data_IF_920951413720
#
_entry.id   IF_920951413720
#
_cell.length_a   1.000
_cell.length_b   1.000
_cell.length_c   1.000
_cell.angle_alpha   90.00
_cell.angle_beta   90.00
_cell.angle_gamma   90.00
#
_symmetry.space_group_name_H-M   'P 1'
#
loop_
_entity.id
_entity.type
_entity.pdbx_description
1 polymer ?
#
# COMPACT_ATOMS: atom_id res chain seq x y z
N UNK A 1 10.22 -12.57 -17.61
CA UNK A 1 9.21 -12.43 -17.07
C UNK A 1 8.47 -11.76 -17.52
N UNK A 2 7.00 -12.02 -18.00
CA UNK A 2 6.14 -10.96 -18.48
C UNK A 2 4.45 -11.37 -17.94
N UNK A 3 3.90 -10.76 -17.43
CA UNK A 3 2.57 -10.44 -16.85
C UNK A 3 2.13 -9.38 -17.47
N UNK A 4 0.97 -9.63 -18.16
CA UNK A 4 -0.32 -8.79 -18.73
C UNK A 4 -1.00 -8.20 -18.22
N UNK A 5 -1.35 -7.14 -17.50
CA UNK A 5 -3.17 -7.09 -16.47
C UNK A 5 -3.77 -6.08 -17.77
N UNK A 6 -4.66 -6.47 -18.51
CA UNK A 6 -5.73 -5.37 -18.95
C UNK A 6 -6.50 -4.63 -18.37
N UNK A 7 -7.29 -5.27 -17.59
CA UNK A 7 -8.48 -4.70 -16.39
C UNK A 7 -8.31 -5.66 -15.07
N UNK A 8 -8.12 -4.71 -13.48
CA UNK A 8 -9.08 -4.89 -12.69
C UNK A 8 -9.98 -4.80 -12.65
N UNK A 9 -11.15 -5.54 -11.65
CA UNK A 9 -12.25 -5.14 -11.65
C UNK A 9 -12.87 -5.79 -10.46
N UNK A 10 -13.78 -5.46 -9.42
CA UNK A 10 -14.11 -5.91 -8.51
C UNK A 10 -16.09 -6.34 -9.20
N UNK A 11 -16.22 -7.65 -8.33
CA UNK A 11 -17.44 -8.18 -8.43
C UNK A 11 -18.34 -8.37 -7.56
N UNK A 12 -19.58 -8.01 -6.99
CA UNK A 12 -20.28 -7.81 -5.58
C UNK A 12 -20.55 -9.58 -5.76
N UNK A 13 -21.46 -10.04 -4.70
CA UNK A 13 -22.51 -11.11 -4.33
C UNK A 13 -23.55 -10.52 -3.43
N UNK A 14 -25.02 -10.89 -3.52
CA UNK A 14 -26.03 -10.60 -2.73
C UNK A 14 -25.40 -11.37 -1.12
N UNK A 15 -25.31 -10.06 -0.15
CA UNK A 15 -25.64 -10.96 1.16
C UNK A 15 -25.40 -9.33 2.16
N UNK A 16 -27.09 -9.91 2.70
CA UNK A 16 -27.42 -8.96 3.53
C UNK A 16 -27.22 -9.30 4.97
N UNK A 17 -25.75 -8.79 5.63
CA UNK A 17 -25.43 -8.59 6.89
C UNK A 17 -25.62 -7.09 7.64
N UNK A 18 -26.16 -7.33 8.89
CA UNK A 18 -26.80 -5.72 10.02
C UNK A 18 -25.42 -5.59 10.76
N UNK A 19 -25.01 -4.43 11.16
CA UNK A 19 -23.96 -3.72 12.07
C UNK A 19 -24.54 -3.90 13.27
N UNK A 20 -23.68 -4.32 14.23
CA UNK A 20 -23.87 -3.84 15.72
C UNK A 20 -22.06 -3.61 15.93
N UNK A 21 -21.95 -2.43 16.19
CA UNK A 21 -21.01 -1.95 17.06
C UNK A 21 -20.99 -1.51 18.37
N UNK A 22 -20.23 -2.14 19.53
CA UNK A 22 -20.26 -1.73 21.09
C UNK A 22 -18.98 -0.71 21.15
N UNK A 23 -18.75 -0.01 21.69
CA UNK A 23 -18.05 0.43 22.15
C UNK A 23 -17.98 0.21 23.83
N UNK A 24 -16.64 0.39 24.29
CA UNK A 24 -16.30 0.64 25.89
C UNK A 24 -15.85 1.04 26.44
N UNK A 25 -15.79 2.29 27.12
CA UNK A 25 -14.54 3.01 27.60
C UNK A 25 -14.50 2.64 28.98
N UNK A 26 -13.09 2.93 29.65
CA UNK A 26 -12.96 2.69 30.85
C UNK A 26 -11.21 3.71 31.10
N UNK A 27 -11.70 4.29 32.23
CA UNK A 27 -10.77 5.11 33.12
C UNK A 27 -10.61 4.74 34.10
N UNK A 28 -9.10 4.99 34.93
CA UNK A 28 -9.44 5.39 36.23
C UNK A 28 -7.76 5.28 36.45
N UNK A 29 -7.47 6.31 37.61
CA UNK A 29 -6.42 7.32 38.24
C UNK A 29 -5.92 6.31 38.97
N UNK A 30 -4.39 7.06 39.32
CA UNK A 30 -3.37 6.27 40.18
C UNK A 30 -3.48 6.25 41.39
N UNK A 31 -2.41 5.68 42.57
CA UNK A 31 -1.85 6.51 42.79
C UNK A 31 -0.40 7.10 43.73
N UNK A 32 0.47 8.24 43.63
CA UNK A 32 1.96 8.59 44.20
C UNK A 32 2.26 7.63 45.31
N UNK A 33 3.52 7.28 45.41
CA UNK A 33 4.52 7.02 46.26
C UNK A 33 6.03 7.56 46.15
N UNK A 34 5.81 8.56 47.32
CA UNK A 34 7.24 9.39 47.76
C UNK A 34 8.89 8.33 48.69
N UNK A 35 10.25 8.34 47.90
CA UNK A 35 11.00 8.35 48.51
C UNK A 35 12.38 8.77 48.20
N UNK A 36 13.27 9.31 48.49
CA UNK A 36 14.51 9.99 48.62
C UNK A 36 15.55 8.69 48.49
N UNK A 37 17.01 8.33 48.11
CA UNK A 37 17.82 9.36 47.72
C UNK A 37 19.22 8.51 47.44
N UNK A 38 20.39 8.74 46.39
CA UNK A 38 21.81 9.09 46.83
C UNK A 38 22.21 8.54 45.60
N UNK A 39 23.73 9.34 45.01
CA UNK A 39 24.04 9.54 44.28
C UNK A 39 25.22 8.47 43.39
N UNK A 40 25.44 8.91 42.13
CA UNK A 40 26.35 8.12 41.76
C UNK A 40 26.31 8.75 40.34
N UNK A 41 27.65 9.44 39.51
CA UNK A 41 27.40 10.10 38.44
C UNK A 41 28.06 9.36 37.05
N UNK A 42 28.09 10.52 35.81
CA UNK A 42 26.72 9.14 34.68
C UNK A 42 27.79 8.89 33.70
N UNK A 43 27.70 7.19 33.96
CA UNK A 43 27.54 6.32 32.62
C UNK A 43 26.10 7.03 31.94
N UNK A 44 26.23 8.10 30.61
CA UNK A 44 25.01 8.61 29.41
C UNK A 44 24.40 6.77 29.65
N UNK A 45 23.45 7.07 30.05
CA UNK A 45 22.02 5.65 29.67
C UNK A 45 22.36 6.26 28.11
N UNK A 46 22.42 5.34 26.93
CA UNK A 46 21.46 5.27 26.24
C UNK A 46 20.32 5.33 26.26
N UNK A 47 19.87 6.81 25.79
CA UNK A 47 18.49 6.74 25.69
C UNK A 47 17.91 6.09 24.67
N UNK A 48 17.50 4.19 25.11
CA UNK A 48 16.19 3.57 24.93
C UNK A 48 15.37 4.80 25.34
N UNK A 49 15.12 5.30 24.77
CA UNK A 49 13.49 6.49 25.02
C UNK A 49 12.74 5.13 23.84
N UNK A 50 12.38 4.16 25.48
CA UNK A 50 11.25 3.10 25.00
C UNK A 50 9.64 4.17 24.80
N UNK A 51 9.77 4.47 23.07
CA UNK A 51 8.94 5.15 22.51
C UNK A 51 7.73 3.67 22.47
N UNK A 52 7.61 2.33 23.26
CA UNK A 52 7.29 1.52 23.53
C UNK A 52 5.80 0.97 22.62
N UNK A 53 5.47 1.95 22.52
CA UNK A 53 3.96 1.72 21.95
C UNK A 53 3.11 2.47 20.87
N UNK A 54 4.37 3.62 21.05
CA UNK A 54 3.71 4.27 19.35
C UNK A 54 5.11 4.60 18.68
N UNK A 55 5.57 4.15 17.22
CA UNK A 55 5.81 4.48 16.19
C UNK A 55 5.73 5.35 15.61
N UNK A 56 5.88 6.57 15.42
CA UNK A 56 5.48 7.59 14.79
C UNK A 56 5.94 7.65 13.11
N UNK A 57 6.54 6.51 12.72
CA UNK A 57 7.10 6.19 11.62
C UNK A 57 6.82 5.00 10.72
N UNK A 58 5.88 4.71 10.22
CA UNK A 58 4.92 3.50 9.30
C UNK A 58 6.43 2.84 8.91
N UNK A 59 7.71 2.76 8.43
CA UNK A 59 8.58 2.38 7.99
C UNK A 59 10.27 3.01 8.66
N UNK A 60 10.47 2.87 9.65
CA UNK A 60 11.04 2.93 10.71
C UNK A 60 12.15 3.59 10.32
N UNK A 61 12.36 5.07 10.53
CA UNK A 61 13.55 6.06 10.33
C UNK A 61 14.41 6.32 9.08
N UNK A 62 14.04 5.97 8.26
CA UNK A 62 14.21 6.84 6.77
C UNK A 62 13.83 8.16 6.97
N UNK A 63 15.30 8.89 7.56
CA UNK A 63 15.32 10.60 7.34
C UNK A 63 15.50 10.31 6.07
N UNK A 64 14.38 10.62 5.30
CA UNK A 64 14.72 11.48 3.69
C UNK A 64 14.80 13.23 4.03
N UNK A 65 14.88 13.26 5.47
CA UNK A 65 15.81 14.88 5.51
C UNK A 65 17.40 14.83 5.71
N UNK A 66 17.56 13.39 5.28
CA UNK A 66 19.29 12.92 5.88
C UNK A 66 19.76 13.21 4.08
N UNK A 67 19.15 13.58 2.83
CA UNK A 67 20.16 13.61 1.80
C UNK A 67 20.30 14.93 1.19
N UNK A 68 20.83 16.19 2.32
CA UNK A 68 21.24 17.41 1.58
C UNK A 68 20.36 18.61 1.29
N UNK A 69 19.01 18.08 2.04
CA UNK A 69 18.37 19.34 2.15
C UNK A 69 18.48 20.28 2.94
N UNK A 70 18.62 21.49 2.09
CA UNK A 70 18.87 23.07 2.29
C UNK A 70 17.68 23.51 3.32
N UNK A 71 18.21 23.91 4.32
CA UNK A 71 16.95 24.59 5.78
C UNK A 71 16.09 25.35 4.84
N UNK A 72 15.12 25.24 4.35
CA UNK A 72 13.94 26.07 3.50
C UNK A 72 13.79 27.55 4.51
N UNK A 73 13.94 28.44 3.91
CA UNK A 73 13.55 29.78 4.33
C UNK A 73 11.63 29.98 4.97
N UNK A 74 11.79 30.29 6.18
CA UNK A 74 10.08 30.24 6.54
C UNK A 74 9.06 30.52 5.89
N UNK A 75 9.62 31.54 4.83
CA UNK A 75 8.75 32.90 3.91
C UNK A 75 8.17 31.87 2.50
N UNK A 76 9.58 30.75 2.58
CA UNK A 76 9.48 29.90 1.03
C UNK A 76 8.18 29.04 1.97
N UNK A 77 8.25 28.36 2.84
CA UNK A 77 8.02 27.37 3.75
C UNK A 77 6.31 27.86 3.73
N UNK A 78 6.10 28.90 4.09
CA UNK A 78 4.68 29.44 4.00
C UNK A 78 3.87 29.73 2.36
N UNK A 79 4.78 30.46 1.81
CA UNK A 79 4.32 30.30 -0.07
C UNK A 79 3.76 28.69 -0.54
N UNK A 80 5.09 27.88 -0.25
CA UNK A 80 4.70 26.51 -0.62
C UNK A 80 3.65 25.90 -0.40
N UNK A 81 3.24 26.26 1.51
CA UNK A 81 2.11 25.79 2.26
C UNK A 81 0.96 26.20 1.41
N UNK A 82 0.59 27.86 1.15
CA UNK A 82 -0.14 28.06 0.73
C UNK A 82 -0.73 27.65 -0.55
N UNK A 83 0.27 27.40 -1.65
CA UNK A 83 0.29 26.58 -3.18
C UNK A 83 -0.09 25.04 -3.00
N UNK A 84 0.31 24.39 -1.76
CA UNK A 84 0.11 23.50 -1.44
C UNK A 84 -1.46 23.51 -0.80
N UNK A 85 -1.85 24.07 -0.34
CA UNK A 85 -3.07 24.59 0.23
C UNK A 85 -4.21 24.55 -0.72
N UNK A 86 -4.10 25.52 -2.05
CA UNK A 86 -4.83 25.58 -2.89
C UNK A 86 -5.07 24.46 -3.83
N UNK A 87 -4.41 23.58 -4.00
CA UNK A 87 -4.49 22.18 -4.77
C UNK A 87 -5.02 21.07 -4.01
N UNK A 88 -4.96 21.14 -2.57
CA UNK A 88 -5.79 20.70 -1.75
C UNK A 88 -7.21 20.89 -1.49
N UNK A 89 -7.64 21.95 -1.44
CA UNK A 89 -8.95 22.97 -1.78
C UNK A 89 -9.44 22.27 -2.82
N UNK A 90 -8.51 22.40 -4.37
CA UNK A 90 -9.36 21.73 -5.53
C UNK A 90 -9.72 19.85 -5.43
N UNK A 91 -8.79 19.38 -4.62
CA UNK A 91 -9.06 18.18 -4.35
C UNK A 91 -10.23 18.07 -3.49
N UNK A 92 -10.53 18.89 -2.17
CA UNK A 92 -11.78 18.98 -1.67
C UNK A 92 -13.11 19.01 -2.13
N UNK A 93 -13.00 19.76 -3.03
CA UNK A 93 -13.97 20.23 -4.06
C UNK A 93 -14.57 19.11 -4.59
N UNK A 94 -13.73 18.58 -5.60
CA UNK A 94 -13.83 17.32 -5.74
C UNK A 94 -14.52 15.83 -5.19
N UNK A 95 -13.49 15.77 -4.02
CA UNK A 95 -14.08 14.63 -2.91
C UNK A 95 -15.37 15.34 -2.64
N UNK A 96 -16.16 16.34 -2.79
CA UNK A 96 -17.53 16.92 -1.92
C UNK A 96 -18.68 16.77 -3.12
N UNK A 97 -18.13 16.80 -4.61
CA UNK A 97 -18.49 16.93 -5.85
C UNK A 97 -19.35 14.88 -5.57
N UNK A 98 -17.84 14.13 -5.52
CA UNK A 98 -17.72 12.81 -5.82
C UNK A 98 -19.14 12.16 -4.22
N UNK A 99 -19.15 13.01 -3.20
CA UNK A 99 -19.46 12.70 -2.11
C UNK A 99 -21.21 12.98 -2.21
N UNK A 100 -21.50 14.01 -2.83
CA UNK A 100 -22.82 14.54 -3.60
C UNK A 100 -23.50 14.00 -4.49
N UNK A 101 -22.86 13.32 -5.13
CA UNK A 101 -23.19 12.52 -6.47
C UNK A 101 -22.98 10.88 -5.76
N UNK A 102 -22.46 10.28 -5.11
CA UNK A 102 -22.60 8.94 -5.10
C UNK A 102 -23.82 8.54 -4.35
N UNK A 103 -24.56 8.02 -5.22
CA UNK A 103 -25.85 6.97 -4.58
C UNK A 103 -25.05 6.00 -4.21
N UNK A 104 -25.39 5.17 -2.70
CA UNK A 104 -24.96 3.80 -3.28
C UNK A 104 -25.79 3.19 -3.91
N UNK A 105 -26.43 3.35 -3.77
CA UNK A 105 -27.80 1.81 -4.28
C UNK A 105 -27.56 2.08 -6.47
N UNK A 106 -27.23 3.18 -6.87
CA UNK A 106 -26.81 3.17 -7.84
C UNK A 106 -25.19 2.37 -8.56
N UNK A 107 -24.47 3.02 -7.52
CA UNK A 107 -23.12 2.86 -7.63
C UNK A 107 -22.72 1.12 -8.02
N UNK A 108 -23.22 0.42 -6.70
CA UNK A 108 -23.09 -0.93 -6.58
C UNK A 108 -24.20 -1.58 -7.35
N UNK A 109 -23.95 -2.14 -8.17
CA UNK A 109 -25.18 -3.38 -9.02
C UNK A 109 -24.75 -4.30 -8.77
N UNK A 110 -25.90 -5.56 -8.40
CA UNK A 110 -25.47 -6.79 -8.01
C UNK A 110 -24.88 -7.40 -9.12
N UNK A 111 -23.45 -8.29 -9.53
CA UNK A 111 -23.77 -8.65 -10.20
C UNK A 111 -22.72 -7.99 -11.77
N UNK A 112 -22.39 -6.77 -11.36
CA UNK A 112 -21.89 -5.82 -12.30
C UNK A 112 -20.59 -6.19 -12.08
N UNK A 113 -19.36 -5.60 -12.75
CA UNK A 113 -17.95 -6.11 -12.59
C UNK A 113 -17.48 -4.37 -12.50
N UNK A 114 -17.00 -3.91 -11.80
CA UNK A 114 -16.28 -2.02 -11.43
C UNK A 114 -14.96 -2.35 -11.64
N UNK A 115 -14.56 -1.61 -12.62
CA UNK A 115 -13.25 -1.46 -13.25
C UNK A 115 -12.53 -0.47 -12.22
N UNK A 116 -11.22 -1.11 -11.39
CA UNK A 116 -10.85 -0.09 -10.33
C UNK A 116 -9.50 0.51 -11.21
N UNK A 117 -8.91 -0.46 -11.87
CA UNK A 117 -7.49 -0.31 -12.91
C UNK A 117 -7.94 -0.68 -14.29
N UNK A 118 -7.49 0.39 -14.65
CA UNK A 118 -7.28 -0.21 -16.02
C UNK A 118 -5.73 0.57 -16.75
N UNK A 119 -5.05 -0.16 -17.38
CA UNK A 119 -4.08 0.56 -18.14
C UNK A 119 -4.28 0.47 -19.71
N UNK A 120 -4.98 1.61 -19.99
CA UNK A 120 -4.90 2.11 -21.28
C UNK A 120 -4.22 3.53 -21.55
N UNK A 121 -3.83 3.61 -20.23
CA UNK A 121 -2.93 5.62 -20.67
C UNK A 121 -1.99 5.32 -19.58
N UNK A 122 -1.05 6.01 -19.81
CA UNK A 122 0.18 6.02 -19.37
C UNK A 122 0.13 6.84 -17.73
N UNK A 123 -1.01 7.88 -17.74
CA UNK A 123 -1.89 8.20 -16.49
C UNK A 123 -2.04 6.98 -15.44
N UNK A 124 -2.28 6.15 -15.91
CA UNK A 124 -3.12 4.68 -15.37
C UNK A 124 -1.92 4.10 -14.34
N UNK A 125 -0.57 4.46 -15.37
CA UNK A 125 1.01 3.36 -14.71
C UNK A 125 1.59 4.35 -13.65
N UNK A 126 1.21 5.65 -13.97
CA UNK A 126 1.69 6.31 -12.58
C UNK A 126 1.17 6.28 -10.85
N UNK A 127 0.16 5.11 -11.12
CA UNK A 127 -0.01 5.04 -9.98
C UNK A 127 0.18 3.21 -9.62
N UNK A 128 1.22 3.01 -10.51
CA UNK A 128 2.02 1.94 -10.19
C UNK A 128 3.43 1.98 -9.96
N UNK A 129 4.30 1.71 -9.26
CA UNK A 129 5.49 1.65 -8.72
C UNK A 129 6.31 0.61 -8.77
N UNK A 130 7.01 0.20 -9.38
CA UNK A 130 8.19 -0.80 -9.65
C UNK A 130 9.17 -0.80 -8.63
N UNK A 131 9.17 -2.01 -7.99
CA UNK A 131 10.40 -2.62 -6.85
C UNK A 131 11.03 -3.68 -7.36
N UNK A 132 12.29 -3.29 -7.57
CA UNK A 132 13.29 -4.25 -7.51
C UNK A 132 14.10 -4.27 -6.43
N UNK A 133 15.09 -5.74 -6.23
CA UNK A 133 16.53 -6.21 -5.21
C UNK A 133 17.56 -5.42 -5.93
N UNK A 134 17.70 -4.77 -7.05
CA UNK A 134 18.29 -3.53 -7.83
C UNK A 134 18.31 -2.42 -7.01
N UNK A 135 17.03 -1.62 -7.01
CA UNK A 135 16.53 -0.74 -6.40
C UNK A 135 17.33 -0.03 -4.87
N UNK A 136 17.43 -0.97 -4.16
CA UNK A 136 17.81 -1.41 -2.65
C UNK A 136 19.60 -1.91 -2.95
N UNK A 137 20.14 -2.12 -4.00
CA UNK A 137 21.46 -2.71 -4.09
C UNK A 137 21.42 -4.08 -3.40
N UNK A 138 20.27 -4.92 -3.13
CA UNK A 138 20.58 -6.30 -2.96
C UNK A 138 20.83 -7.46 -4.23
N UNK A 139 20.47 -6.82 -5.35
CA UNK A 139 21.08 -7.86 -6.50
C UNK A 139 20.81 -7.07 -7.45
N UNK A 140 20.67 -8.26 -8.45
CA UNK A 140 20.69 -7.48 -9.95
C UNK A 140 19.37 -8.24 -10.99
N UNK A 141 18.09 -7.90 -10.30
CA UNK A 141 17.00 -8.01 -10.77
C UNK A 141 16.47 -7.16 -11.57
N UNK A 142 15.92 -6.97 -12.81
CA UNK A 142 15.65 -5.60 -13.36
C UNK A 142 13.93 -5.74 -13.63
N UNK A 143 13.22 -4.95 -13.68
CA UNK A 143 11.67 -5.29 -13.94
C UNK A 143 11.07 -3.60 -14.53
N UNK A 144 10.03 -3.81 -15.73
CA UNK A 144 9.69 -2.65 -16.14
C UNK A 144 8.08 -2.79 -16.25
N UNK A 145 7.53 -1.48 -15.89
CA UNK A 145 5.62 -2.05 -16.67
C UNK A 145 5.92 -0.74 -17.15
N UNK A 146 5.23 -1.25 -18.74
CA UNK A 146 5.18 -0.46 -20.00
C UNK A 146 3.99 -0.90 -20.40
N UNK A 147 3.41 0.25 -21.23
CA UNK A 147 1.94 0.19 -21.82
C UNK A 147 2.50 -0.76 -23.50
N UNK A 148 1.74 -1.98 -23.77
CA UNK A 148 1.74 -1.94 -24.99
C UNK A 148 0.81 -1.55 -25.92
N UNK A 149 1.00 -1.63 -27.14
CA UNK A 149 1.03 -1.14 -28.25
C UNK A 149 -1.03 -1.46 -28.43
N UNK A 150 -0.94 -2.75 -28.25
CA UNK A 150 -2.55 -3.46 -27.94
C UNK A 150 -3.37 -2.63 -26.54
N UNK A 151 -3.06 -1.90 -25.92
CA UNK A 151 -3.56 -0.88 -25.11
C UNK A 151 -3.58 -1.70 -23.35
N UNK A 152 -2.85 -2.31 -23.05
CA UNK A 152 -2.77 -3.05 -21.92
C UNK A 152 -1.18 -2.62 -21.07
N UNK A 153 -0.96 -2.94 -19.69
CA UNK A 153 0.12 -2.75 -19.11
C UNK A 153 0.81 -4.52 -19.32
N UNK A 154 2.07 -4.25 -19.74
CA UNK A 154 2.98 -5.11 -19.71
C UNK A 154 4.03 -5.02 -18.44
N UNK A 155 4.14 -5.82 -17.23
CA UNK A 155 5.40 -6.02 -15.95
C UNK A 155 6.30 -7.01 -16.70
N UNK A 156 7.57 -6.29 -17.44
CA UNK A 156 8.03 -7.59 -18.14
C UNK A 156 9.51 -7.10 -17.15
N UNK A 157 10.56 -8.55 -17.34
CA UNK A 157 11.96 -8.01 -16.61
C UNK A 157 12.85 -9.31 -16.69
N UNK A 158 13.90 -9.20 -16.34
CA UNK A 158 14.93 -10.14 -15.52
C UNK A 158 15.05 -10.79 -14.14
N UNK A 159 14.79 -11.89 -14.01
CA UNK A 159 14.85 -12.21 -12.33
C UNK A 159 16.18 -12.30 -12.31
N UNK A 160 17.06 -12.23 -11.56
CA UNK A 160 18.60 -13.35 -11.02
C UNK A 160 18.43 -13.06 -10.13
N UNK A 161 18.63 -14.49 -9.18
CA UNK A 161 18.81 -15.19 -8.16
C UNK A 161 20.08 -15.12 -7.61
N UNK A 162 21.07 -14.20 -8.17
CA UNK A 162 22.79 -14.16 -7.43
C UNK A 162 22.67 -13.22 -6.95
N UNK A 163 23.10 -12.97 -5.49
CA UNK A 163 23.32 -12.32 -4.02
C UNK A 163 24.69 -11.34 -4.36
N UNK A 164 24.76 -10.34 -4.27
CA UNK A 164 25.62 -9.55 -3.70
C UNK A 164 27.02 -10.37 -2.78
N UNK A 165 28.16 -10.15 -2.49
CA UNK A 165 29.20 -10.91 -2.57
C UNK A 165 29.40 -10.10 -0.78
N UNK A 166 28.40 -9.11 -0.25
CA UNK A 166 28.45 -8.69 1.24
C UNK A 166 28.41 -9.28 2.30
N UNK A 167 27.74 -10.58 2.03
CA UNK A 167 27.29 -11.17 3.16
C UNK A 167 26.15 -11.46 4.13
N UNK A 168 25.59 -10.24 3.76
CA UNK A 168 24.38 -9.56 4.92
C UNK A 168 23.28 -10.11 3.95
N UNK A 169 22.89 -10.43 2.83
CA UNK A 169 21.49 -11.23 2.06
C UNK A 169 22.01 -12.10 2.03
N UNK A 170 21.19 -13.34 2.02
CA UNK A 170 21.17 -14.76 1.89
C UNK A 170 20.47 -15.10 0.57
N UNK A 171 19.55 -14.49 0.09
CA UNK A 171 18.41 -14.66 -0.93
C UNK A 171 18.18 -13.43 -1.70
N UNK A 172 18.37 -13.24 -3.10
CA UNK A 172 17.82 -11.98 -3.90
C UNK A 172 16.89 -12.51 -4.95
N UNK A 173 16.43 -11.72 -5.68
CA UNK A 173 15.86 -11.74 -7.29
C UNK A 173 14.43 -11.94 -6.59
N UNK A 174 13.90 -10.84 -6.70
CA UNK A 174 12.67 -10.42 -6.45
C UNK A 174 11.74 -8.83 -7.21
N UNK A 175 11.11 -8.81 -7.72
CA UNK A 175 10.28 -8.23 -8.74
C UNK A 175 9.25 -8.07 -7.87
N UNK A 176 8.84 -6.36 -8.25
CA UNK A 176 7.16 -6.44 -7.19
C UNK A 176 6.70 -5.03 -8.06
N UNK A 177 5.23 -5.07 -8.44
CA UNK A 177 4.81 -3.95 -8.69
C UNK A 177 3.34 -3.56 -7.53
N UNK A 178 3.90 -2.24 -7.14
CA UNK A 178 2.75 -2.17 -5.89
C UNK A 178 1.53 -0.45 -6.71
N UNK A 179 0.54 -0.94 -6.27
CA UNK A 179 -0.22 0.65 -6.34
C UNK A 179 0.39 1.49 -5.17
N UNK A 180 0.28 2.86 -5.93
CA UNK A 180 0.37 3.94 -4.93
C UNK A 180 -0.82 4.12 -4.05
N UNK A 181 -0.01 4.91 -2.87
CA UNK A 181 -1.46 4.53 -1.83
C UNK A 181 -1.74 6.02 -2.35
N UNK A 182 -3.33 5.40 -2.50
CA UNK A 182 -4.34 7.16 -1.93
C UNK A 182 -4.05 7.74 -1.20
N UNK A 183 -3.97 8.91 -1.46
CA UNK A 183 -4.23 10.46 -0.91
C UNK A 183 -5.71 11.16 -0.94
N UNK A 184 -6.18 11.72 -0.25
CA UNK A 184 -7.16 12.28 0.18
C UNK A 184 -7.04 13.86 0.24
N UNK A 185 -8.07 15.17 0.19
CA UNK A 185 -7.15 16.31 0.48
C UNK A 185 -6.39 16.79 1.82
N UNK A 186 -5.56 17.26 1.66
CA UNK A 186 -4.76 18.00 3.25
C UNK A 186 -4.29 16.45 3.44
N UNK A 187 -3.23 15.70 2.44
CA UNK A 187 -2.56 14.52 2.40
C UNK A 187 -2.76 13.39 3.50
N UNK A 188 -4.76 13.30 3.81
CA UNK A 188 -5.25 12.24 4.20
C UNK A 188 -5.09 11.40 3.37
N UNK A 189 -4.31 10.23 4.44
CA UNK A 189 -4.19 8.86 4.06
C UNK A 189 -5.65 8.37 3.20
N UNK A 190 -6.00 7.97 2.88
CA UNK A 190 -7.16 6.89 1.57
C UNK A 190 -6.84 5.66 1.47
N UNK A 191 -7.87 4.83 1.76
CA UNK A 191 -7.69 3.08 1.38
C UNK A 191 -8.52 2.83 0.25
N UNK A 192 -8.36 1.76 -0.62
CA UNK A 192 -9.59 1.14 -1.30
C UNK A 192 -10.36 0.57 -0.36
N UNK A 193 -11.85 0.97 -0.23
CA UNK A 193 -13.17 -0.06 0.44
C UNK A 193 -12.94 -0.54 -0.72
N UNK A 194 -12.86 -1.91 -0.16
CA UNK A 194 -13.77 -3.04 -0.92
C UNK A 194 -15.01 -3.69 -0.16
N UNK A 195 -15.43 -3.38 0.85
CA UNK A 195 -16.46 -3.80 1.66
C UNK A 195 -18.04 -4.25 1.13
N UNK A 196 -18.15 -3.71 -0.23
CA UNK A 196 -19.08 -4.12 -0.70
C UNK A 196 -19.21 -5.22 -2.03
N UNK A 197 -17.66 -5.36 -1.87
CA UNK A 197 -17.33 -6.51 -3.41
C UNK A 197 -16.89 -7.77 -2.56
N UNK A 198 -17.07 -8.89 -3.19
CA UNK A 198 -17.15 -10.26 -2.91
C UNK A 198 -15.50 -10.94 -3.69
N UNK A 199 -15.25 -10.49 -4.94
CA UNK A 199 -14.57 -11.01 -5.67
C UNK A 199 -13.72 -10.40 -6.41
N UNK A 200 -12.28 -10.20 -6.15
CA UNK A 200 -11.30 -10.03 -7.41
C UNK A 200 -11.41 -10.39 -8.39
N UNK A 201 -11.49 -9.53 -9.79
CA UNK A 201 -11.73 -9.95 -10.88
C UNK A 201 -10.66 -9.53 -11.46
N UNK A 202 -9.31 -10.42 -12.45
CA UNK A 202 -8.47 -9.50 -13.33
C UNK A 202 -8.58 -10.43 -14.56
N UNK A 203 -8.15 -9.69 -15.64
CA UNK A 203 -8.16 -9.94 -17.10
C UNK A 203 -6.53 -10.08 -17.50
N UNK A 204 -5.38 -11.62 -16.60
CA UNK A 204 -4.21 -11.26 -17.10
C UNK A 204 -3.73 -12.52 -17.91
N UNK A 205 -2.97 -12.68 -18.56
CA UNK A 205 -2.09 -13.41 -19.35
C UNK A 205 -0.55 -13.24 -18.96
N UNK A 206 0.19 -14.48 -18.59
CA UNK A 206 1.57 -15.04 -18.12
C UNK A 206 1.83 -16.14 -18.63
N UNK A 207 3.24 -16.28 -17.75
CA UNK A 207 4.34 -16.67 -18.70
C UNK A 207 4.32 -18.43 -18.28
N UNK A 208 3.36 -18.68 -17.17
CA UNK A 208 3.40 -19.94 -16.70
C UNK A 208 3.90 -20.56 -15.23
N UNK A 209 4.13 -19.01 -15.04
CA UNK A 209 4.79 -18.70 -13.30
C UNK A 209 3.54 -18.85 -12.61
N UNK A 210 3.82 -19.11 -11.01
CA UNK A 210 3.14 -18.38 -9.62
C UNK A 210 3.41 -17.25 -9.25
N UNK A 211 2.47 -16.23 -9.39
CA UNK A 211 2.90 -14.84 -8.35
C UNK A 211 2.07 -14.73 -7.59
N UNK A 212 2.53 -13.92 -6.54
CA UNK A 212 1.94 -13.75 -5.54
C UNK A 212 1.32 -12.87 -5.33
N UNK A 213 -0.19 -12.19 -5.25
CA UNK A 213 -0.73 -11.32 -5.03
C UNK A 213 -0.67 -10.91 -3.56
N UNK A 214 -0.97 -9.30 -3.30
CA UNK A 214 -0.72 -9.12 -1.87
C UNK A 214 -1.93 -7.81 -1.36
N UNK A 215 -2.43 -7.66 -0.85
CA UNK A 215 -3.53 -7.19 -0.39
C UNK A 215 -3.36 -6.70 0.94
N UNK A 216 -2.35 -5.39 0.90
CA UNK A 216 -2.27 -4.92 1.91
C UNK A 216 -3.10 -4.30 2.67
N UNK A 217 -3.88 -4.60 4.27
CA UNK A 217 -4.36 -4.13 5.10
C UNK A 217 -3.79 -3.86 5.94
N UNK A 218 -4.02 -2.26 6.19
CA UNK A 218 -3.50 -1.12 7.00
C UNK A 218 -4.59 -1.23 8.29
N UNK A 219 -4.29 -1.92 9.58
CA UNK A 219 -5.14 -1.96 10.67
C UNK A 219 -5.35 -0.48 11.19
N UNK A 220 -5.80 -0.33 12.23
CA UNK A 220 -5.79 0.97 13.07
C UNK A 220 -4.68 1.02 14.20
N UNK A 221 -4.51 -0.28 14.13
CA UNK A 221 -3.39 -0.40 15.85
C UNK A 221 -2.43 -0.69 14.92
N UNK A 222 -1.10 -0.15 15.58
CA UNK A 222 0.26 -0.05 14.73
C UNK A 222 1.03 -1.52 14.70
N UNK A 223 0.49 -2.29 15.82
CA UNK A 223 0.57 -3.81 15.65
C UNK A 223 -0.52 -4.69 13.66
N UNK A 224 -1.08 -4.02 13.89
CA UNK A 224 -1.56 -4.39 12.36
C UNK A 224 -1.29 -3.78 11.28
N UNK A 225 0.03 -2.82 11.27
CA UNK A 225 0.24 -2.01 10.32
C UNK A 225 0.69 -3.35 8.96
N UNK A 226 1.46 -4.15 9.16
CA UNK A 226 1.78 -5.09 8.41
C UNK A 226 1.23 -6.23 8.15
N UNK A 227 0.49 -6.05 8.53
CA UNK A 227 -0.90 -7.26 7.61
C UNK A 227 -1.13 -7.51 6.60
N UNK A 228 -1.27 -8.13 6.01
CA UNK A 228 -0.96 -8.52 4.54
C UNK A 228 -1.28 -9.66 3.87
N UNK A 229 -2.87 -9.89 3.48
CA UNK A 229 -3.43 -11.04 2.66
C UNK A 229 -2.53 -11.37 1.30
N UNK A 230 -2.41 -12.85 1.49
CA UNK A 230 -1.97 -13.24 0.24
C UNK A 230 -2.71 -13.88 -0.85
N UNK A 231 -2.53 -14.21 -1.61
CA UNK A 231 -3.22 -15.40 -2.80
C UNK A 231 -1.96 -15.42 -4.12
N UNK A 232 -1.73 -16.94 -3.67
CA UNK A 232 -0.99 -17.41 -4.93
C UNK A 232 -1.71 -17.33 -6.30
N UNK A 233 -1.83 -16.83 -7.29
CA UNK A 233 -1.89 -16.49 -8.74
C UNK A 233 -1.26 -17.54 -9.91
N UNK A 234 -1.89 -19.01 -10.05
CA UNK A 234 -0.90 -19.46 -11.17
C UNK A 234 -1.33 -19.14 -12.19
N UNK A 235 -0.96 -18.73 -13.30
CA UNK A 235 -0.32 -18.18 -14.40
C UNK A 235 -0.75 -19.43 -15.32
N UNK A 236 -1.20 -19.60 -16.75
CA UNK A 236 -0.88 -20.66 -17.74
C UNK A 236 -0.59 -19.60 -18.23
N UNK A 237 0.86 -20.22 -19.05
CA UNK A 237 1.85 -19.64 -19.66
C UNK A 237 1.65 -19.85 -21.63
N UNK A 238 0.12 -19.66 -21.79
CA UNK A 238 -0.36 -19.67 -22.81
C UNK A 238 -0.41 -18.40 -23.67
N UNK A 239 -0.79 -18.06 -25.16
CA UNK A 239 -1.15 -16.72 -25.56
C UNK A 239 -2.38 -16.10 -25.47
N UNK A 240 -3.02 -17.31 -24.72
CA UNK A 240 -4.80 -16.47 -23.90
C UNK A 240 -4.85 -15.34 -23.60
N UNK A 241 -5.23 -14.45 -23.53
CA UNK A 241 -5.91 -13.84 -21.80
C UNK A 241 -6.97 -14.96 -21.36
N UNK A 242 -6.95 -14.60 -20.04
CA UNK A 242 -7.82 -15.30 -19.03
C UNK A 242 -8.47 -14.22 -17.80
N UNK A 243 -9.37 -14.38 -17.39
CA UNK A 243 -9.95 -14.19 -16.40
C UNK A 243 -9.94 -14.81 -15.19
N UNK A 244 -9.72 -14.45 -14.07
CA UNK A 244 -9.16 -14.75 -12.69
C UNK A 244 -10.22 -14.16 -11.74
N UNK A 245 -11.64 -15.15 -10.83
CA UNK A 245 -12.12 -14.75 -10.26
C UNK A 245 -11.97 -14.94 -9.12
N UNK A 246 -11.28 -14.41 -8.36
CA UNK A 246 -10.55 -14.63 -6.87
C UNK A 246 -11.43 -14.11 -5.58
N UNK A 247 -12.08 -15.06 -4.92
CA UNK A 247 -12.69 -14.41 -3.91
C UNK A 247 -11.99 -13.80 -2.46
N UNK A 248 -12.40 -13.01 -1.85
CA UNK A 248 -11.94 -12.25 -0.93
C UNK A 248 -11.64 -13.42 0.26
N UNK A 249 -12.11 -14.33 0.31
CA UNK A 249 -11.99 -15.46 1.19
C UNK A 249 -11.28 -15.96 1.29
N UNK A 250 -10.62 -16.40 0.01
CA UNK A 250 -9.19 -17.21 -0.52
C UNK A 250 -8.25 -16.34 -0.30
N UNK A 251 -8.26 -15.66 0.36
CA UNK A 251 -6.73 -15.05 1.07
C UNK A 251 -6.52 -14.90 2.06
N UNK A 252 -5.04 -15.79 2.32
CA UNK A 252 -4.54 -15.84 3.84
C UNK A 252 -3.65 -14.65 4.38
N UNK A 253 -4.21 -14.57 5.51
CA UNK A 253 -3.13 -13.64 6.72
C UNK A 253 -2.13 -13.87 6.74
N UNK A 254 -1.01 -12.94 6.33
CA UNK A 254 0.15 -13.04 7.31
C UNK A 254 0.89 -11.83 7.44
N UNK A 255 0.98 -12.09 8.97
CA UNK A 255 1.57 -10.32 9.74
C UNK A 255 3.39 -10.64 9.94
N UNK A 256 4.08 -9.29 9.25
CA UNK A 256 5.31 -9.43 9.02
C UNK A 256 6.03 -9.90 8.00
N UNK A 257 5.49 -10.49 7.13
CA UNK A 257 5.79 -11.48 5.76
C UNK A 257 6.00 -12.99 6.08
#
# INVERSE_FOLDING_TARGET
MSIRCGKLALSQAKSAIRFSRSYSHLASNGPKLFAAADHQSPLVPVRFANNLFWEKDRKGGYDTKGSGGKKVSRKQLIVDGLKELREEFALFNQEWKEKLASDPLVVFRPGETDVVFNFESEKDLDRWVVTTDKDHNEGFTEAKLELSPAGFGCFHGTLESRVPKDGRIKRSGYANIRSVRLRKSFKRDAFYDWEQYNTLVMRVRGDGRSYLINLASEGYFDILWNDIYHYVLFTRGGPHWQYVRIPFSKFFLASKG
#
